data_IF_979768648019
#
_entry.id   IF_979768648019
#
_cell.length_a   1.000
_cell.length_b   1.000
_cell.length_c   1.000
_cell.angle_alpha   90.00
_cell.angle_beta   90.00
_cell.angle_gamma   90.00
#
_symmetry.space_group_name_H-M   'P 1'
#
loop_
_entity.id
_entity.type
_entity.pdbx_description
1 polymer ?
#
# COMPACT_ATOMS: atom_id res chain seq x y z
N UNK A 1 23.04 4.04 11.63
CA UNK A 1 21.81 4.00 10.85
C UNK A 1 20.85 4.92 11.45
N UNK A 2 19.76 5.12 10.60
CA UNK A 2 18.63 5.94 11.93
C UNK A 2 17.91 5.28 13.39
N UNK A 3 17.90 5.80 13.93
CA UNK A 3 17.24 5.77 15.27
C UNK A 3 15.80 5.20 14.97
N UNK A 4 15.89 4.26 14.86
CA UNK A 4 14.31 3.49 14.73
C UNK A 4 14.16 2.82 16.05
N UNK A 5 13.30 2.89 16.35
CA UNK A 5 12.40 3.19 17.81
C UNK A 5 10.97 2.54 17.23
N UNK A 6 10.08 1.77 18.31
CA UNK A 6 8.65 0.85 17.80
C UNK A 6 7.73 2.30 18.54
N UNK A 7 8.00 3.08 18.77
CA UNK A 7 7.25 4.31 19.18
C UNK A 7 7.74 5.14 17.97
N UNK A 8 8.28 5.61 17.20
CA UNK A 8 8.59 6.25 15.91
C UNK A 8 8.11 5.67 15.00
N UNK A 9 7.10 6.41 14.40
CA UNK A 9 6.31 6.27 13.03
C UNK A 9 5.78 6.90 11.87
N UNK A 10 5.84 6.46 10.97
CA UNK A 10 5.48 7.14 9.25
C UNK A 10 4.20 7.13 9.48
N UNK A 11 4.00 8.66 9.08
CA UNK A 11 2.58 9.16 9.16
C UNK A 11 2.71 9.41 7.10
N UNK A 12 1.02 8.01 6.79
CA UNK A 12 1.34 7.68 5.47
C UNK A 12 0.41 9.15 4.67
N UNK A 13 0.12 9.91 5.52
CA UNK A 13 -0.67 11.14 4.06
C UNK A 13 0.60 11.74 3.82
N UNK A 14 2.30 11.91 4.30
CA UNK A 14 3.18 12.45 4.46
C UNK A 14 4.08 11.29 3.39
N UNK A 15 4.15 10.46 3.36
CA UNK A 15 4.66 9.32 2.65
C UNK A 15 4.90 8.65 1.76
N UNK A 16 3.15 8.48 1.62
CA UNK A 16 2.93 7.66 0.59
C UNK A 16 2.91 8.42 -1.03
N UNK A 17 3.13 7.88 -1.41
CA UNK A 17 3.83 8.37 -3.10
C UNK A 17 3.04 7.38 -4.31
N UNK A 18 2.60 6.40 -4.20
CA UNK A 18 2.03 5.87 -5.26
C UNK A 18 0.44 6.23 -5.02
N UNK A 19 0.17 6.49 -6.00
CA UNK A 19 -0.92 7.27 -6.75
C UNK A 19 -2.45 6.37 -6.63
N UNK A 20 -1.98 5.07 -6.54
CA UNK A 20 -3.10 4.01 -6.18
C UNK A 20 -3.17 3.42 -4.87
N UNK A 21 -2.08 3.88 -4.07
CA UNK A 21 -2.66 4.01 -2.29
C UNK A 21 -3.29 5.14 -2.27
N UNK A 22 -4.52 5.49 -1.79
CA UNK A 22 -5.40 6.39 -1.31
C UNK A 22 -5.47 6.27 0.69
N UNK A 23 -4.90 7.41 0.65
CA UNK A 23 -5.01 7.66 2.60
C UNK A 23 -6.35 8.45 2.42
N UNK A 24 -7.28 8.20 3.47
CA UNK A 24 -8.03 8.81 3.56
C UNK A 24 -8.08 9.86 5.24
N UNK A 25 -7.85 10.67 5.63
CA UNK A 25 -7.40 11.66 6.68
C UNK A 25 -5.88 11.56 6.61
N UNK A 26 -5.09 12.07 8.31
CA UNK A 26 -3.91 12.22 8.35
C UNK A 26 -3.55 11.43 9.76
N UNK A 27 -4.44 10.73 10.37
CA UNK A 27 -4.25 9.99 11.72
C UNK A 27 -3.18 8.60 11.36
N UNK A 28 -3.51 8.04 10.37
CA UNK A 28 -2.90 6.82 9.82
C UNK A 28 -1.37 6.45 9.84
N UNK A 29 -1.10 5.58 10.63
CA UNK A 29 0.59 5.32 10.71
C UNK A 29 0.91 4.29 10.50
N UNK A 30 2.66 3.94 9.76
CA UNK A 30 3.30 2.60 10.20
C UNK A 30 4.13 2.78 10.81
N UNK A 31 4.27 1.73 11.61
CA UNK A 31 5.73 1.18 12.63
C UNK A 31 6.66 0.90 11.56
N UNK A 32 7.44 1.57 11.55
CA UNK A 32 8.99 1.19 10.59
C UNK A 32 9.87 0.51 11.21
N UNK A 33 10.04 0.47 12.72
CA UNK A 33 10.77 0.30 13.57
C UNK A 33 12.22 -0.79 13.21
N UNK A 34 11.57 -2.03 12.09
CA UNK A 34 12.89 -3.30 11.69
C UNK A 34 12.55 -3.22 10.13
N UNK A 35 11.81 -2.19 9.73
CA UNK A 35 11.28 -2.00 7.89
C UNK A 35 12.16 -0.60 7.24
N UNK A 36 11.20 -0.52 5.59
CA UNK A 36 12.34 0.38 5.35
C UNK A 36 11.15 1.49 4.65
N UNK A 37 9.78 1.90 5.16
CA UNK A 37 8.90 2.30 4.89
C UNK A 37 7.86 1.58 4.17
N UNK A 38 6.59 2.11 4.42
CA UNK A 38 5.25 1.77 4.45
C UNK A 38 5.28 0.81 2.92
N UNK A 39 5.20 1.89 1.85
CA UNK A 39 5.32 1.41 0.66
C UNK A 39 6.15 0.40 -0.44
N UNK A 40 7.28 0.22 0.57
CA UNK A 40 7.96 -0.68 0.01
C UNK A 40 7.99 -2.31 0.77
N UNK A 41 7.41 -1.93 1.97
CA UNK A 41 7.88 -3.20 2.65
C UNK A 41 6.24 -3.86 3.13
N UNK A 42 5.08 -2.74 2.84
CA UNK A 42 3.45 -3.32 3.35
C UNK A 42 3.05 -3.66 1.93
N UNK A 43 2.83 -2.87 1.21
CA UNK A 43 2.23 -3.16 -0.55
C UNK A 43 3.54 -3.93 -0.89
N UNK A 44 2.53 -4.75 -1.60
CA UNK A 44 3.34 -6.02 -2.84
C UNK A 44 2.54 -6.19 -3.80
N UNK A 45 2.88 -6.01 -4.71
CA UNK A 45 2.07 -6.06 -6.21
C UNK A 45 1.31 -5.19 -6.53
N UNK A 46 1.54 -3.46 -5.79
CA UNK A 46 0.51 -2.68 -6.51
C UNK A 46 1.43 -1.83 -7.59
N UNK A 47 0.60 -1.92 -8.86
CA UNK A 47 1.51 -1.23 -10.14
C UNK A 47 1.67 0.46 -9.30
N UNK A 48 2.70 1.00 -10.26
CA UNK A 48 2.66 2.42 -9.75
C UNK A 48 4.13 2.05 -8.62
N UNK A 49 4.87 1.11 -8.09
CA UNK A 49 5.98 1.06 -7.51
C UNK A 49 7.43 1.64 -8.20
N UNK A 50 7.98 2.27 -7.61
CA UNK A 50 9.51 2.57 -8.18
C UNK A 50 10.09 1.27 -9.33
N UNK A 51 9.63 0.60 -9.36
CA UNK A 51 10.09 -0.64 -9.89
C UNK A 51 9.04 -0.96 -11.20
N UNK A 52 7.63 -0.36 -11.04
CA UNK A 52 6.46 -0.54 -12.14
C UNK A 52 6.40 0.82 -12.68
N UNK A 53 6.61 1.56 -12.17
CA UNK A 53 6.72 3.18 -12.62
C UNK A 53 7.17 3.40 -14.16
N UNK A 54 6.18 2.86 -15.27
CA UNK A 54 6.35 3.04 -16.25
C UNK A 54 6.06 1.64 -17.30
N UNK A 55 5.50 0.69 -16.45
CA UNK A 55 5.36 -0.51 -17.20
C UNK A 55 3.96 -0.31 -18.03
N UNK A 56 3.65 -0.22 -19.05
CA UNK A 56 2.21 -0.86 -19.08
C UNK A 56 1.53 -1.12 -18.63
N UNK A 57 0.26 -1.51 -18.08
CA UNK A 57 -0.93 -2.14 -17.19
C UNK A 57 -1.49 -3.27 -18.14
N UNK A 58 -1.33 -4.31 -17.40
CA UNK A 58 -1.81 -5.55 -17.73
C UNK A 58 -3.47 -5.07 -18.39
N UNK A 59 -3.88 -4.42 -17.45
CA UNK A 59 -5.49 -3.98 -17.54
C UNK A 59 -5.83 -3.15 -16.22
N UNK A 60 -6.71 -3.63 -15.84
CA UNK A 60 -7.04 -2.08 -14.82
C UNK A 60 -6.19 -2.63 -13.75
N UNK A 61 -5.73 -1.39 -12.42
CA UNK A 61 -5.15 -1.08 -11.70
C UNK A 61 -6.33 -1.16 -10.82
N UNK A 62 -5.70 -2.10 -9.32
CA UNK A 62 -5.76 -2.01 -8.40
C UNK A 62 -5.49 -0.66 -7.32
N UNK A 63 -6.79 -0.46 -6.68
CA UNK A 63 -6.32 0.51 -5.66
C UNK A 63 -6.10 0.01 -4.12
N UNK A 64 -5.14 0.62 -3.04
CA UNK A 64 -5.03 0.01 -1.71
C UNK A 64 -5.62 1.84 -1.17
N UNK A 65 -7.27 1.53 -0.32
CA UNK A 65 -7.89 2.41 0.70
C UNK A 65 -7.26 2.01 1.89
N UNK A 66 -6.75 3.10 2.27
CA UNK A 66 -6.58 3.48 3.92
C UNK A 66 -7.34 4.47 4.50
N UNK A 67 -8.28 3.88 5.59
CA UNK A 67 -9.44 4.98 6.27
C UNK A 67 -8.35 6.44 7.42
N UNK A 68 -8.92 6.89 8.26
CA UNK A 68 -7.82 7.76 8.66
C UNK A 68 -8.00 6.60 10.34
N UNK A 69 -6.97 6.68 10.84
CA UNK A 69 -6.78 6.31 12.26
C UNK A 69 -6.66 5.17 12.72
N UNK A 70 -5.92 4.79 10.91
CA UNK A 70 -5.57 2.69 11.00
C UNK A 70 -3.90 3.12 11.45
N UNK A 71 -3.72 1.62 12.83
CA UNK A 71 -2.54 1.56 13.10
C UNK A 71 -1.53 0.66 12.27
N UNK A 72 -1.18 0.26 11.44
CA UNK A 72 -0.21 -0.48 10.79
C UNK A 72 1.06 -0.62 11.56
N UNK A 73 1.36 -2.46 11.82
CA UNK A 73 2.07 -2.94 12.56
C UNK A 73 3.50 -3.20 11.62
N UNK A 74 4.62 -3.38 12.37
CA UNK A 74 6.05 -3.75 11.19
C UNK A 74 5.45 -5.22 10.75
N UNK A 75 5.89 -5.64 9.72
CA UNK A 75 6.11 -6.45 9.09
C UNK A 75 4.72 -7.10 8.69
N UNK A 76 3.50 -6.24 8.61
CA UNK A 76 2.39 -6.31 7.81
C UNK A 76 2.29 -6.18 6.62
N UNK A 77 1.69 -7.54 5.48
CA UNK A 77 1.81 -7.28 4.02
C UNK A 77 0.44 -7.24 3.93
N UNK A 78 0.27 -6.60 2.99
CA UNK A 78 -0.83 -6.21 2.16
C UNK A 78 -0.79 -6.55 0.51
N UNK A 79 -1.09 -8.13 0.01
CA UNK A 79 -1.00 -8.28 -1.23
C UNK A 79 -1.69 -7.95 -2.08
N UNK A 80 -1.04 -6.73 -2.70
CA UNK A 80 -2.59 -6.33 -4.14
C UNK A 80 -1.92 -7.47 -5.19
N UNK A 81 -2.61 -7.16 -6.37
CA UNK A 81 -2.02 -7.65 -7.64
C UNK A 81 -2.75 -8.95 -7.60
N UNK A 82 -3.67 -8.94 -8.77
CA UNK A 82 -4.24 -10.18 -8.76
C UNK A 82 -3.81 -11.31 -10.18
N UNK A 83 -3.90 -12.48 -9.61
CA UNK A 83 -3.13 -13.46 -10.82
C UNK A 83 -4.34 -13.49 -11.76
N UNK A 84 -4.05 -12.98 -13.17
CA UNK A 84 -4.92 -12.93 -14.07
C UNK A 84 -5.45 -13.97 -14.64
N UNK A 85 -6.84 -14.71 -14.20
CA UNK A 85 -6.77 -15.99 -14.96
C UNK A 85 -8.69 -15.35 -13.76
N UNK A 86 -9.55 -14.95 -14.43
CA UNK A 86 -10.68 -15.17 -14.20
C UNK A 86 -11.92 -16.10 -15.62
N UNK A 87 -12.10 -16.89 -14.78
CA UNK A 87 -12.66 -17.88 -15.55
C UNK A 87 -13.85 -17.40 -16.89
N UNK A 88 -13.89 -15.98 -16.55
CA UNK A 88 -15.66 -15.54 -17.14
C UNK A 88 -15.29 -14.38 -17.75
N UNK A 89 -13.79 -13.90 -18.21
CA UNK A 89 -13.68 -12.76 -19.32
C UNK A 89 -13.86 -10.66 -18.47
N UNK A 90 -14.45 -11.12 -17.52
CA UNK A 90 -14.53 -9.97 -16.75
C UNK A 90 -13.20 -9.37 -16.03
N UNK A 91 -12.78 -8.19 -16.42
CA UNK A 91 -12.23 -7.48 -16.11
C UNK A 91 -12.58 -6.64 -14.78
N UNK A 92 -13.15 -6.97 -13.47
CA UNK A 92 -13.43 -5.94 -12.50
C UNK A 92 -12.31 -5.34 -11.43
N UNK A 93 -12.72 -4.19 -11.07
CA UNK A 93 -11.94 -3.36 -10.20
C UNK A 93 -11.67 -4.15 -9.06
N UNK A 94 -10.62 -4.86 -8.21
CA UNK A 94 -10.60 -4.70 -6.81
C UNK A 94 -10.32 -3.79 -5.67
N UNK A 95 -10.61 -3.56 -5.06
CA UNK A 95 -10.37 -2.22 -4.31
C UNK A 95 -10.25 -3.06 -2.72
N UNK A 96 -8.66 -2.93 -2.37
CA UNK A 96 -8.39 -3.63 -0.97
C UNK A 96 -8.78 -2.22 -0.10
N UNK A 97 -9.95 -2.33 1.07
CA UNK A 97 -10.32 -1.56 1.95
C UNK A 97 -9.58 -1.74 3.26
N UNK A 98 -8.91 -1.14 4.05
CA UNK A 98 -8.54 -1.03 5.52
C UNK A 98 -9.06 0.30 5.98
N UNK A 99 -10.02 -0.21 6.82
CA UNK A 99 -10.85 0.93 7.90
C UNK A 99 -9.99 0.94 8.98
N UNK A 100 -10.50 2.17 10.28
CA UNK A 100 -10.30 2.35 11.13
C UNK A 100 -11.03 1.66 12.08
#
# INVERSE_FOLDING_TARGET
>A
MADKHWSITERLHQTVTNPNVIIRGSHSYYSDCWDRGFERCVVRYLHGDPVSEGWEPLGHVDKLFIGNFVCIAPEAVILMGRQQYPPDGLDQPLSVCVMP
#
